data_IF_904860319136
#
_entry.id   IF_904860319136
#
_cell.length_a   1.000
_cell.length_b   1.000
_cell.length_c   1.000
_cell.angle_alpha   90.00
_cell.angle_beta   90.00
_cell.angle_gamma   90.00
#
_symmetry.space_group_name_H-M   'P 1'
#
loop_
_entity.id
_entity.type
_entity.pdbx_description
1 polymer ?
#
# COMPACT_ATOMS: atom_id res chain seq x y z
N UNK A 1 6.61 17.65 31.39
CA UNK A 1 5.01 17.03 31.90
C UNK A 1 3.87 17.69 31.21
N UNK A 2 4.22 17.95 29.63
CA UNK A 2 2.75 18.55 28.89
C UNK A 2 2.25 17.45 28.10
N UNK A 3 2.94 16.36 27.98
CA UNK A 3 1.92 15.35 26.93
C UNK A 3 1.08 14.79 27.01
N UNK A 4 0.51 14.34 29.19
CA UNK A 4 -0.55 13.67 29.19
C UNK A 4 -1.95 14.13 28.78
N UNK A 5 -2.24 16.02 28.81
CA UNK A 5 -3.43 16.99 28.80
C UNK A 5 -3.62 16.37 27.11
N UNK A 6 -2.83 16.87 26.49
CA UNK A 6 -3.11 16.62 25.04
C UNK A 6 -3.54 15.72 24.49
N UNK A 7 -2.86 14.40 25.03
CA UNK A 7 -3.26 12.91 24.84
C UNK A 7 -4.91 13.02 25.25
N UNK A 8 -5.06 13.19 26.37
CA UNK A 8 -6.60 13.13 26.99
C UNK A 8 -7.06 13.87 26.58
N UNK A 9 -7.42 15.24 26.36
CA UNK A 9 -8.17 15.89 25.20
C UNK A 9 -8.42 15.37 23.94
N UNK A 10 -7.55 14.72 23.08
CA UNK A 10 -7.60 14.06 22.12
C UNK A 10 -8.13 12.45 21.63
N UNK A 11 -7.93 11.52 23.20
CA UNK A 11 -8.75 10.77 23.24
C UNK A 11 -10.24 11.10 23.60
N UNK A 12 -10.43 12.58 24.23
CA UNK A 12 -11.71 13.17 24.66
C UNK A 12 -11.94 13.34 22.88
N UNK A 13 -11.64 13.91 22.59
CA UNK A 13 -12.64 14.37 21.20
C UNK A 13 -12.59 12.81 20.61
N UNK A 14 -11.58 12.09 20.58
CA UNK A 14 -11.88 10.64 19.35
C UNK A 14 -12.94 10.16 20.02
N UNK A 15 -13.31 9.79 21.75
CA UNK A 15 -14.03 8.95 22.24
C UNK A 15 -15.19 9.35 22.60
N UNK A 16 -15.75 10.84 22.45
CA UNK A 16 -17.06 11.28 22.26
C UNK A 16 -18.10 11.06 21.46
N UNK A 17 -17.87 10.52 20.08
CA UNK A 17 -18.99 10.10 19.09
C UNK A 17 -19.13 8.86 19.25
N UNK A 18 -18.14 8.24 20.48
CA UNK A 18 -18.49 6.49 21.00
C UNK A 18 -19.58 6.29 21.75
N UNK A 19 -20.10 7.33 22.17
CA UNK A 19 -21.32 7.21 23.83
C UNK A 19 -22.93 6.85 23.22
N UNK A 20 -23.10 7.50 21.84
CA UNK A 20 -24.16 7.31 21.42
C UNK A 20 -24.52 5.98 20.13
N UNK A 21 -24.03 4.79 19.88
CA UNK A 21 -24.15 4.30 18.61
C UNK A 21 -24.55 2.88 19.35
N UNK A 22 -25.05 1.91 18.26
CA UNK A 22 -25.48 0.56 18.03
C UNK A 22 -24.29 0.00 18.15
N UNK A 23 -24.08 -1.18 18.97
CA UNK A 23 -22.78 -2.42 19.30
C UNK A 23 -22.12 -2.73 17.59
N UNK A 24 -23.09 -2.93 16.87
CA UNK A 24 -22.78 -2.95 15.35
C UNK A 24 -22.24 -1.89 15.22
N UNK A 25 -22.89 -0.51 14.24
CA UNK A 25 -21.83 0.43 14.06
C UNK A 25 -20.69 0.58 14.51
N UNK A 26 -20.67 0.60 16.16
CA UNK A 26 -19.27 0.63 17.06
C UNK A 26 -18.01 -0.18 16.24
N UNK A 27 -18.26 -1.49 16.00
CA UNK A 27 -17.40 -2.46 15.62
C UNK A 27 -17.25 -2.10 14.14
N UNK A 28 -18.05 -1.49 13.26
CA UNK A 28 -17.85 -1.10 11.99
C UNK A 28 -16.92 0.15 11.68
N UNK A 29 -16.89 1.24 12.43
CA UNK A 29 -16.43 2.24 12.74
C UNK A 29 -14.88 2.04 13.21
N UNK A 30 -14.32 0.83 14.20
CA UNK A 30 -13.46 0.68 14.52
C UNK A 30 -12.55 -0.39 13.67
N UNK A 31 -13.14 -0.43 12.69
CA UNK A 31 -12.94 -1.30 11.90
C UNK A 31 -12.18 -0.40 10.85
N UNK A 32 -12.79 0.20 10.44
CA UNK A 32 -12.57 1.23 9.13
C UNK A 32 -11.82 2.39 9.81
N UNK A 33 -11.48 2.43 11.43
CA UNK A 33 -10.45 3.80 11.84
C UNK A 33 -9.32 2.58 11.81
N UNK A 34 -9.12 1.45 12.54
CA UNK A 34 -7.45 0.44 12.03
C UNK A 34 -7.22 0.46 10.67
N UNK A 35 -8.06 -0.60 9.92
CA UNK A 35 -7.94 -0.95 8.69
C UNK A 35 -7.35 0.74 8.10
N UNK A 36 -7.53 1.72 8.36
CA UNK A 36 -6.73 3.26 8.00
C UNK A 36 -5.60 3.40 8.31
N UNK A 37 -5.62 3.53 10.01
CA UNK A 37 -4.36 3.68 10.25
C UNK A 37 -3.22 3.15 10.08
N UNK A 38 -3.64 1.82 9.83
CA UNK A 38 -2.41 0.35 9.19
C UNK A 38 -2.11 1.12 7.76
N UNK A 39 -3.08 1.02 6.92
CA UNK A 39 -2.43 2.03 5.64
C UNK A 39 -1.93 2.95 5.88
N UNK A 40 -1.94 4.22 6.99
CA UNK A 40 -1.01 4.87 6.68
C UNK A 40 0.77 4.63 7.46
N UNK A 41 0.20 4.00 8.61
CA UNK A 41 1.61 3.14 9.20
C UNK A 41 2.43 2.72 8.06
N UNK A 42 1.93 1.58 7.28
CA UNK A 42 2.57 1.19 6.80
C UNK A 42 3.34 1.92 5.24
N UNK A 43 2.33 2.76 4.90
CA UNK A 43 3.17 3.64 3.99
C UNK A 43 4.19 4.46 4.62
N UNK A 44 3.95 5.16 5.74
CA UNK A 44 5.37 5.90 6.12
C UNK A 44 6.50 4.36 6.83
N UNK A 45 6.18 3.58 7.17
CA UNK A 45 7.38 2.26 7.34
C UNK A 45 7.67 2.17 5.71
N UNK A 46 7.57 2.50 4.68
CA UNK A 46 8.02 1.68 3.24
C UNK A 46 8.79 2.89 2.85
N UNK A 47 8.52 4.15 3.34
CA UNK A 47 9.15 5.61 2.96
C UNK A 47 10.34 6.03 4.07
N UNK A 48 9.68 6.50 4.79
CA UNK A 48 10.18 7.08 6.55
C UNK A 48 11.27 5.76 6.81
N UNK A 49 10.40 4.60 7.18
CA UNK A 49 11.03 3.31 7.83
C UNK A 49 12.49 3.25 6.94
N UNK A 50 12.14 3.42 5.60
CA UNK A 50 13.57 2.86 4.52
C UNK A 50 14.55 3.92 4.60
N UNK A 51 14.29 5.23 4.46
CA UNK A 51 15.27 6.23 4.91
C UNK A 51 15.28 6.10 6.45
N UNK A 52 14.85 5.82 7.58
CA UNK A 52 15.78 5.72 9.04
C UNK A 52 16.95 4.94 9.39
N UNK A 53 16.38 3.38 8.55
CA UNK A 53 17.09 2.24 8.93
C UNK A 53 17.35 1.68 7.56
N UNK A 54 18.12 1.87 6.44
CA UNK A 54 17.99 1.42 5.26
C UNK A 54 18.63 0.06 5.51
N UNK A 55 19.47 -0.24 6.30
CA UNK A 55 19.83 -1.55 6.26
C UNK A 55 19.10 -2.83 6.93
N UNK A 56 17.95 -2.71 7.46
CA UNK A 56 17.06 -3.16 7.80
C UNK A 56 15.59 -3.37 6.97
N UNK A 57 15.63 -2.21 6.59
CA UNK A 57 14.55 -2.11 5.65
C UNK A 57 14.72 -2.33 3.67
N UNK A 58 15.95 -2.68 3.08
CA UNK A 58 16.06 -3.07 2.11
C UNK A 58 14.78 -3.42 1.15
N UNK A 59 15.26 -2.81 -0.44
CA UNK A 59 14.09 -3.69 -1.22
C UNK A 59 15.03 -4.43 -1.91
N UNK A 60 16.73 -4.85 -1.92
CA UNK A 60 17.51 -6.31 -2.07
C UNK A 60 18.67 -6.08 -1.95
N UNK A 61 19.28 -7.55 -1.48
CA UNK A 61 20.35 -7.75 -1.38
C UNK A 61 21.54 -8.33 -1.87
N UNK A 62 22.41 -7.67 -2.42
CA UNK A 62 23.10 -8.17 -3.33
C UNK A 62 24.61 -8.83 -2.70
N UNK A 63 24.57 -9.60 -2.90
CA UNK A 63 25.50 -11.02 -2.23
C UNK A 63 26.64 -11.09 -3.07
N UNK A 64 28.10 -10.50 -2.55
CA UNK A 64 29.11 -10.17 -3.34
C UNK A 64 30.34 -11.09 -2.75
N UNK A 65 30.22 -12.37 -2.35
CA UNK A 65 31.03 -13.29 -1.58
C UNK A 65 32.12 -13.66 -2.66
N UNK A 66 33.88 -12.87 -2.00
CA UNK A 66 34.90 -13.08 -2.46
C UNK A 66 35.37 -14.56 -2.91
N UNK A 67 34.89 -15.37 -2.41
CA UNK A 67 35.05 -17.13 -2.77
C UNK A 67 34.39 -17.60 -4.23
N UNK A 68 32.99 -16.98 -3.62
CA UNK A 68 32.28 -17.17 -4.70
C UNK A 68 32.15 -16.77 -5.92
N UNK A 69 33.20 -15.80 -6.25
CA UNK A 69 33.08 -14.44 -7.34
C UNK A 69 34.54 -15.41 -7.82
N UNK A 70 35.89 -15.58 -6.96
CA UNK A 70 37.05 -16.21 -7.43
C UNK A 70 36.85 -17.41 -7.82
N UNK A 71 35.50 -18.72 -7.33
CA UNK A 71 35.25 -19.64 -8.06
C UNK A 71 34.36 -19.42 -9.37
N UNK A 72 33.68 -18.61 -9.26
CA UNK A 72 32.89 -18.72 -10.20
C UNK A 72 34.05 -17.97 -11.66
N UNK A 73 35.30 -16.86 -11.35
CA UNK A 73 35.60 -16.14 -12.65
C UNK A 73 36.52 -17.60 -13.14
N UNK A 74 37.24 -18.59 -12.07
CA UNK A 74 38.16 -19.56 -12.22
C UNK A 74 37.34 -20.62 -12.99
N UNK A 75 36.08 -20.85 -12.95
CA UNK A 75 35.80 -22.11 -13.70
C UNK A 75 35.32 -20.99 -14.67
N UNK A 76 34.63 -20.50 -15.02
CA UNK A 76 34.89 -19.43 -16.62
C UNK A 76 35.84 -19.17 -17.61
N UNK A 77 36.88 -18.86 -16.86
CA UNK A 77 38.37 -18.85 -17.57
C UNK A 77 38.89 -20.29 -17.92
N UNK A 78 38.88 -21.10 -16.61
CA UNK A 78 39.26 -22.58 -16.82
C UNK A 78 38.46 -23.01 -18.14
N UNK A 79 37.01 -23.44 -18.47
CA UNK A 79 36.40 -23.33 -19.16
C UNK A 79 36.90 -23.27 -20.73
N UNK A 80 37.28 -21.68 -20.90
CA UNK A 80 37.30 -20.67 -21.66
C UNK A 80 38.51 -21.24 -22.26
N UNK A 81 39.57 -21.62 -21.13
CA UNK A 81 40.70 -22.03 -21.90
C UNK A 81 40.23 -23.98 -22.43
N UNK A 82 39.75 -24.07 -22.11
CA UNK A 82 39.65 -25.92 -22.28
C UNK A 82 39.54 -26.34 -23.60
N UNK A 83 38.04 -25.16 -23.94
CA UNK A 83 37.43 -24.97 -24.74
C UNK A 83 38.01 -24.57 -26.10
N UNK A 84 38.80 -23.60 -26.01
CA UNK A 84 39.71 -22.54 -27.46
C UNK A 84 40.54 -23.57 -28.09
N UNK A 85 40.89 -24.57 -27.40
CA UNK A 85 41.74 -25.71 -28.46
C UNK A 85 42.99 -25.15 -28.41
N UNK A 86 43.21 -24.41 -28.07
CA UNK A 86 44.79 -24.00 -28.18
C UNK A 86 46.01 -24.71 -27.28
N UNK A 87 45.24 -25.82 -26.39
CA UNK A 87 46.03 -26.84 -25.72
C UNK A 87 45.71 -28.20 -26.57
N UNK A 88 44.83 -28.57 -27.39
CA UNK A 88 45.24 -29.55 -28.43
C UNK A 88 44.32 -30.89 -27.48
N UNK A 89 43.27 -30.42 -26.63
CA UNK A 89 42.42 -31.34 -25.82
C UNK A 89 43.26 -31.71 -24.59
N UNK A 90 44.82 -31.27 -24.46
CA UNK A 90 45.23 -30.89 -23.19
C UNK A 90 44.86 -30.42 -21.97
N UNK A 91 43.57 -30.47 -20.94
CA UNK A 91 43.18 -29.82 -19.84
C UNK A 91 44.26 -28.72 -19.62
N UNK A 92 44.33 -27.94 -18.42
CA UNK A 92 44.86 -26.82 -17.92
C UNK A 92 46.29 -27.11 -17.27
N UNK A 93 47.68 -27.26 -17.36
CA UNK A 93 48.29 -27.64 -16.54
C UNK A 93 48.81 -26.90 -15.06
N UNK A 94 49.28 -28.15 -14.13
CA UNK A 94 49.73 -27.38 -12.44
C UNK A 94 49.72 -26.01 -12.57
N UNK A 95 50.74 -25.95 -13.84
CA UNK A 95 51.10 -23.90 -13.23
C UNK A 95 50.63 -23.26 -13.40
N UNK A 96 49.02 -23.26 -14.81
CA UNK A 96 48.85 -22.81 -15.32
C UNK A 96 47.21 -22.31 -13.83
N UNK A 97 46.73 -23.30 -13.56
CA UNK A 97 46.01 -23.28 -12.59
C UNK A 97 46.24 -22.57 -11.56
N UNK A 98 47.43 -22.56 -10.89
CA UNK A 98 47.83 -21.70 -9.92
C UNK A 98 47.71 -20.50 -10.40
N UNK A 99 48.75 -20.36 -11.29
CA UNK A 99 48.39 -18.62 -11.90
C UNK A 99 47.31 -18.37 -11.85
N UNK A 100 46.18 -18.45 -12.97
CA UNK A 100 45.19 -18.58 -12.92
C UNK A 100 44.43 -18.27 -11.59
N UNK A 101 44.87 -19.31 -10.06
CA UNK A 101 44.05 -19.07 -9.28
C UNK A 101 44.38 -17.62 -8.64
N UNK A 102 45.67 -17.55 -8.66
CA UNK A 102 46.49 -16.13 -8.07
C UNK A 102 45.99 -15.11 -8.62
N UNK A 103 45.82 -15.15 -10.00
CA UNK A 103 44.90 -13.85 -11.07
C UNK A 103 43.66 -13.67 -10.29
N UNK A 104 42.61 -14.79 -10.35
CA UNK A 104 41.20 -14.63 -9.93
C UNK A 104 41.29 -13.61 -8.74
N UNK A 105 42.21 -14.38 -7.71
CA UNK A 105 42.27 -14.32 -6.42
C UNK A 105 42.78 -12.22 -5.96
N UNK A 106 43.72 -12.35 -6.71
CA UNK A 106 44.17 -10.64 -7.06
C UNK A 106 43.35 -9.71 -7.48
N UNK A 107 42.45 -9.96 -8.01
CA UNK A 107 41.25 -9.13 -8.88
C UNK A 107 40.45 -8.80 -7.79
N UNK A 108 39.99 -9.67 -6.64
CA UNK A 108 38.67 -9.87 -5.76
C UNK A 108 39.23 -9.39 -4.04
N UNK A 109 40.25 -8.87 -4.36
CA UNK A 109 41.01 -8.18 -2.90
C UNK A 109 39.83 -7.41 -2.44
N UNK A 110 39.45 -6.26 -2.80
CA UNK A 110 38.29 -5.50 -1.89
C UNK A 110 37.08 -5.33 -2.33
N UNK A 111 36.68 -6.39 -2.05
CA UNK A 111 35.15 -6.94 -2.63
C UNK A 111 33.93 -6.78 -1.23
N UNK A 112 32.99 -6.04 -1.08
CA UNK A 112 32.46 -6.20 0.35
C UNK A 112 31.68 -7.55 0.31
N UNK A 113 30.91 -8.05 1.50
CA UNK A 113 30.31 -9.03 1.42
C UNK A 113 29.24 -9.21 1.25
N UNK A 114 28.44 -8.23 1.37
CA UNK A 114 27.10 -7.86 0.77
C UNK A 114 26.42 -6.22 0.36
N UNK A 115 26.01 -5.99 -0.59
CA UNK A 115 25.50 -4.76 -0.87
C UNK A 115 23.96 -4.62 -0.60
N UNK A 116 23.26 -4.03 0.25
CA UNK A 116 21.93 -3.65 0.05
C UNK A 116 21.28 -2.72 -0.27
N UNK A 117 20.40 -2.70 -1.01
CA UNK A 117 19.88 -1.92 -2.19
C UNK A 117 18.33 -1.12 -1.06
N UNK A 118 18.16 0.03 -0.86
CA UNK A 118 17.46 0.89 0.34
C UNK A 118 16.41 1.32 -0.83
N UNK A 119 15.62 2.32 -0.67
CA UNK A 119 14.63 2.65 -1.15
C UNK A 119 15.21 4.21 -2.11
N UNK A 120 16.33 4.63 -1.08
CA UNK A 120 16.82 5.79 -1.47
C UNK A 120 18.46 5.98 -1.78
N UNK A 121 18.98 4.80 -1.75
CA UNK A 121 20.31 4.95 -1.47
C UNK A 121 20.66 3.38 -1.86
N UNK A 122 21.98 2.77 -1.20
CA UNK A 122 23.03 1.56 -0.63
C UNK A 122 23.41 1.71 0.50
N UNK A 123 23.74 0.52 0.76
CA UNK A 123 24.93 0.44 1.96
C UNK A 123 25.42 -1.33 1.43
N UNK A 124 26.85 -0.90 1.91
CA UNK A 124 27.74 -1.48 1.58
C UNK A 124 28.42 -2.25 3.15
N UNK A 125 28.66 -3.74 3.47
CA UNK A 125 28.72 -4.12 4.48
C UNK A 125 30.31 -5.18 3.94
N UNK A 126 31.71 -4.01 4.51
CA UNK A 126 32.64 -4.25 4.58
C UNK A 126 33.40 -4.62 5.58
N UNK A 127 34.23 -5.59 6.14
CA UNK A 127 35.84 -5.84 6.97
C UNK A 127 36.37 -4.53 6.73
N UNK A 128 36.49 -4.42 7.64
CA UNK A 128 37.63 -2.66 7.65
C UNK A 128 39.12 -3.40 6.75
N UNK A 129 39.74 -3.12 6.03
CA UNK A 129 40.79 -3.38 5.49
C UNK A 129 42.06 -4.07 6.60
N UNK A 130 43.01 -5.12 6.24
CA UNK A 130 43.89 -5.53 7.46
C UNK A 130 45.32 -4.83 7.70
N UNK A 131 44.76 -3.25 7.42
CA UNK A 131 45.98 -2.51 8.13
C UNK A 131 45.52 -2.06 9.43
N UNK A 132 44.88 -2.67 10.52
CA UNK A 132 45.37 -2.28 11.71
C UNK A 132 45.10 -3.16 12.96
N UNK A 133 45.98 -4.15 13.50
CA UNK A 133 45.83 -4.69 14.69
C UNK A 133 44.86 -4.11 15.98
N UNK A 134 43.61 -3.28 15.85
CA UNK A 134 42.47 -3.13 16.82
C UNK A 134 41.14 -4.43 16.92
N UNK A 135 41.16 -4.80 17.68
CA UNK A 135 40.72 -5.81 18.38
C UNK A 135 39.04 -5.24 18.60
N UNK A 136 38.39 -4.92 17.61
CA UNK A 136 37.00 -3.96 17.52
C UNK A 136 36.43 -4.37 16.18
N UNK A 137 36.47 -6.02 15.53
CA UNK A 137 35.41 -6.60 14.51
C UNK A 137 34.39 -5.37 14.82
N UNK A 138 34.15 -4.59 14.49
CA UNK A 138 32.68 -3.93 14.10
C UNK A 138 32.63 -4.20 12.66
N UNK A 139 31.45 -4.29 12.20
CA UNK A 139 31.78 -4.84 10.77
C UNK A 139 31.35 -2.89 10.14
N UNK A 140 31.98 -2.19 9.29
CA UNK A 140 31.63 -0.77 8.88
C UNK A 140 30.46 -0.99 8.08
N UNK A 141 29.43 -0.56 8.39
CA UNK A 141 28.30 -0.32 7.53
C UNK A 141 28.41 0.96 6.98
N UNK A 142 29.05 1.43 5.75
CA UNK A 142 29.22 2.53 4.82
C UNK A 142 27.86 2.70 3.84
N UNK A 143 26.92 3.76 4.00
CA UNK A 143 25.73 3.95 3.24
C UNK A 143 25.56 5.22 2.66
N UNK A 144 25.61 5.32 1.39
CA UNK A 144 25.20 6.59 0.50
C UNK A 144 23.88 6.51 0.28
N UNK A 145 23.38 8.21 0.02
CA UNK A 145 22.31 8.44 0.00
C UNK A 145 22.40 8.92 -1.22
N UNK A 146 21.57 8.70 -2.73
CA UNK A 146 21.11 9.11 -3.55
C UNK A 146 20.23 9.90 -4.14
N UNK A 147 19.21 9.32 -3.57
CA UNK A 147 17.85 9.63 -4.08
C UNK A 147 16.48 9.47 -3.95
N UNK A 148 15.38 9.60 -4.66
CA UNK A 148 14.36 8.75 -4.75
C UNK A 148 13.84 8.30 -6.06
N UNK A 149 15.39 8.55 -7.01
CA UNK A 149 15.17 8.23 -8.12
C UNK A 149 16.09 6.59 -7.95
N UNK A 150 17.11 6.59 -7.40
CA UNK A 150 17.99 6.01 -7.18
C UNK A 150 17.23 4.28 -7.01
N UNK A 151 17.99 3.28 -8.79
CA UNK A 151 17.74 1.93 -9.07
C UNK A 151 19.08 1.12 -8.74
N UNK A 152 18.65 0.33 -8.38
CA UNK A 152 19.80 -0.44 -8.69
C UNK A 152 20.54 -1.33 -9.79
N UNK A 153 21.69 -0.32 -9.86
CA UNK A 153 22.53 -0.39 -11.29
C UNK A 153 23.42 -1.45 -11.24
N UNK A 154 23.73 -2.87 -10.75
CA UNK A 154 24.52 -3.36 -11.31
C UNK A 154 25.58 -3.55 -11.75
N UNK A 155 25.76 -3.40 -12.62
CA UNK A 155 27.17 -3.01 -13.70
C UNK A 155 27.97 -1.38 -13.05
N UNK A 156 26.80 -0.58 -12.99
CA UNK A 156 28.25 0.16 -12.34
C UNK A 156 28.35 0.33 -11.13
N UNK A 157 27.80 -0.78 -10.41
CA UNK A 157 28.18 -0.98 -9.15
C UNK A 157 29.42 -1.94 -9.49
N UNK A 158 29.60 -2.97 -10.11
CA UNK A 158 30.44 -3.81 -10.06
C UNK A 158 31.97 -3.17 -10.62
N UNK A 159 31.37 -1.93 -11.47
CA UNK A 159 32.66 -0.98 -12.18
C UNK A 159 32.95 -0.42 -11.18
N UNK A 160 32.64 0.08 -10.23
CA UNK A 160 32.77 0.90 -8.91
C UNK A 160 33.45 -0.03 -8.34
N UNK A 161 33.40 -1.02 -8.05
CA UNK A 161 34.39 -2.20 -6.97
C UNK A 161 35.33 -2.10 -7.71
N UNK A 162 35.79 -1.85 -9.05
CA UNK A 162 37.03 -2.81 -9.97
C UNK A 162 36.45 -3.69 -10.24
N UNK A 163 35.51 -5.02 -10.02
CA UNK A 163 35.08 -6.23 -10.96
C UNK A 163 35.19 -5.72 -12.48
N UNK A 164 35.61 -5.08 -12.91
CA UNK A 164 35.84 -5.02 -14.47
C UNK A 164 35.89 -6.42 -15.49
N UNK A 165 37.06 -7.29 -14.69
CA UNK A 165 37.18 -8.23 -15.38
C UNK A 165 35.86 -8.97 -15.68
N UNK A 166 34.70 -9.20 -14.78
CA UNK A 166 33.37 -9.27 -14.75
C UNK A 166 32.28 -8.68 -15.40
N UNK A 167 32.57 -7.72 -15.54
CA UNK A 167 32.22 -7.16 -17.31
C UNK A 167 32.61 -7.39 -18.22
N UNK A 168 34.12 -7.20 -18.59
CA UNK A 168 34.29 -7.48 -19.67
C UNK A 168 33.99 -8.79 -20.23
N UNK A 169 34.20 -9.68 -19.05
CA UNK A 169 33.98 -11.06 -19.99
C UNK A 169 32.12 -11.39 -19.72
N UNK A 170 31.14 -10.56 -19.26
CA UNK A 170 30.15 -11.11 -19.14
C UNK A 170 29.48 -10.46 -20.83
N UNK A 171 30.09 -9.55 -20.78
CA UNK A 171 29.46 -8.56 -22.18
C UNK A 171 30.47 -8.32 -23.13
N UNK A 172 31.41 -9.59 -23.75
CA UNK A 172 32.30 -9.53 -24.56
C UNK A 172 31.45 -9.41 -26.12
N UNK A 173 30.70 -10.01 -25.69
CA UNK A 173 30.06 -10.52 -27.08
C UNK A 173 28.79 -9.02 -27.75
N UNK A 174 28.98 -8.49 -26.45
CA UNK A 174 28.39 -6.85 -27.07
C UNK A 174 28.97 -6.07 -27.39
N UNK A 175 30.14 -5.79 -27.02
CA UNK A 175 30.98 -5.01 -27.33
C UNK A 175 31.32 -5.11 -28.99
N UNK A 176 31.83 -6.49 -29.70
CA UNK A 176 31.87 -6.30 -30.96
C UNK A 176 31.09 -6.52 -32.03
N UNK A 177 29.61 -6.74 -31.12
CA UNK A 177 28.46 -6.00 -32.93
C UNK A 177 28.63 -4.38 -32.58
N UNK A 178 28.55 -3.72 -31.69
CA UNK A 178 28.30 -2.61 -31.62
C UNK A 178 29.55 -1.52 -32.44
N UNK A 179 31.25 -2.26 -32.30
CA UNK A 179 31.91 -1.94 -33.20
C UNK A 179 32.66 -2.09 -34.58
N UNK A 180 30.91 -3.22 -34.91
CA UNK A 180 31.06 -3.69 -36.78
C UNK A 180 30.31 -2.40 -37.28
N UNK A 181 29.86 -1.57 -36.62
CA UNK A 181 28.78 -0.59 -37.28
C UNK A 181 29.27 0.96 -36.84
N UNK A 182 29.97 1.13 -36.49
CA UNK A 182 30.49 2.53 -36.68
C UNK A 182 32.21 2.88 -36.31
N UNK A 183 32.76 3.27 -37.89
CA UNK A 183 34.57 3.15 -37.62
C UNK A 183 34.59 4.29 -37.17
N UNK A 184 34.38 4.67 -36.32
CA UNK A 184 34.85 6.18 -35.93
C UNK A 184 35.49 6.12 -34.71
N UNK A 185 36.85 5.62 -34.14
CA UNK A 185 37.27 6.62 -32.45
C UNK A 185 36.91 6.36 -31.62
N UNK A 186 36.75 5.21 -30.96
CA UNK A 186 36.50 5.41 -29.61
C UNK A 186 37.35 6.32 -28.81
N UNK A 187 37.47 7.13 -28.67
CA UNK A 187 38.07 8.13 -26.91
C UNK A 187 38.15 6.87 -25.92
N UNK A 188 39.45 6.70 -25.47
CA UNK A 188 40.00 5.59 -24.52
C UNK A 188 39.76 5.82 -22.71
N UNK A 189 38.74 6.45 -22.92
CA UNK A 189 38.73 7.68 -21.23
C UNK A 189 37.10 7.38 -20.97
N UNK A 190 36.21 6.19 -21.99
CA UNK A 190 35.00 6.04 -21.16
C UNK A 190 34.86 4.29 -20.89
N UNK A 191 34.44 4.27 -19.69
CA UNK A 191 33.82 2.49 -18.70
C UNK A 191 33.93 1.79 -20.07
N UNK A 192 33.91 0.79 -20.18
CA UNK A 192 33.48 -0.63 -21.33
C UNK A 192 31.79 -0.17 -20.82
N UNK A 193 31.75 -0.33 -19.42
CA UNK A 193 29.98 -0.70 -19.34
C UNK A 193 28.87 0.60 -19.63
N UNK A 194 29.22 1.51 -20.14
CA UNK A 194 28.82 2.47 -20.63
C UNK A 194 27.00 2.26 -21.97
N UNK A 195 27.85 1.79 -22.94
CA UNK A 195 27.52 1.88 -23.93
C UNK A 195 26.02 0.64 -24.63
N UNK A 196 25.70 -0.15 -23.26
CA UNK A 196 24.37 -0.85 -24.58
C UNK A 196 23.37 -0.14 -24.65
N UNK A 197 23.13 0.84 -25.46
CA UNK A 197 21.74 1.53 -25.37
C UNK A 197 20.27 1.18 -24.70
N UNK A 198 20.22 -0.25 -24.81
CA UNK A 198 18.82 -1.18 -24.35
C UNK A 198 19.08 -0.94 -22.82
N UNK A 199 20.24 -1.56 -22.12
CA UNK A 199 20.31 -1.40 -20.36
C UNK A 199 19.97 -0.44 -20.20
N UNK A 200 20.56 0.49 -20.66
CA UNK A 200 20.46 2.05 -20.48
C UNK A 200 19.35 2.74 -20.26
N UNK A 201 18.87 2.22 -21.58
CA UNK A 201 17.06 2.69 -21.91
C UNK A 201 16.14 2.23 -20.69
N UNK A 202 16.55 0.35 -20.49
CA UNK A 202 16.00 -0.25 -19.35
C UNK A 202 15.98 0.16 -17.60
N UNK A 203 17.25 0.87 -17.67
CA UNK A 203 17.30 1.18 -16.00
C UNK A 203 16.78 2.75 -16.09
N UNK A 204 16.61 3.72 -17.39
CA UNK A 204 16.02 4.86 -16.67
C UNK A 204 14.42 4.69 -17.45
N UNK A 205 13.96 4.05 -17.68
CA UNK A 205 12.69 3.72 -17.56
C UNK A 205 12.21 3.17 -16.14
N UNK A 206 12.95 2.33 -15.75
CA UNK A 206 12.73 1.92 -14.36
C UNK A 206 12.91 2.88 -13.22
N UNK A 207 14.08 4.21 -13.14
CA UNK A 207 14.43 5.08 -12.56
C UNK A 207 12.56 5.79 -12.27
N UNK A 208 12.13 6.24 -13.55
CA UNK A 208 11.12 7.08 -13.54
C UNK A 208 9.59 6.40 -13.57
N UNK A 209 9.82 4.94 -13.68
CA UNK A 209 8.83 4.20 -12.78
C UNK A 209 8.63 4.09 -11.62
N UNK A 210 9.81 3.84 -10.87
CA UNK A 210 9.84 3.97 -9.58
C UNK A 210 9.74 5.02 -8.81
N UNK A 211 9.91 6.06 -9.59
CA UNK A 211 9.69 7.78 -9.10
C UNK A 211 7.93 7.96 -8.61
N UNK A 212 7.38 7.88 -10.33
CA UNK A 212 5.90 7.86 -10.26
C UNK A 212 5.41 6.75 -8.83
N UNK A 213 5.36 5.78 -9.20
CA UNK A 213 5.14 4.55 -8.07
C UNK A 213 5.19 5.33 -6.89
N UNK A 214 6.49 6.03 -6.59
CA UNK A 214 6.71 6.09 -4.83
C UNK A 214 5.96 7.70 -4.71
N UNK A 215 5.94 8.39 -5.90
CA UNK A 215 4.50 9.26 -5.79
C UNK A 215 3.18 9.09 -5.57
N UNK A 216 2.64 8.40 -6.23
CA UNK A 216 1.58 7.16 -6.05
C UNK A 216 1.34 6.91 -4.26
N UNK A 217 2.87 6.70 -3.83
CA UNK A 217 2.49 5.74 -2.52
C UNK A 217 2.72 6.83 -1.46
N UNK A 218 2.76 8.15 -1.79
CA UNK A 218 2.87 9.63 -1.27
C UNK A 218 1.54 10.36 -1.41
N UNK A 219 0.81 9.96 -2.40
CA UNK A 219 -0.74 10.63 -2.91
C UNK A 219 -1.83 9.58 -2.07
N UNK A 220 -1.87 8.51 -2.39
CA UNK A 220 -2.30 7.53 -1.43
C UNK A 220 -2.33 7.84 0.05
N UNK A 221 -1.27 7.92 0.81
CA UNK A 221 -0.77 8.52 2.12
C UNK A 221 -1.25 9.88 2.10
N UNK A 222 -1.39 10.68 1.78
CA UNK A 222 -2.24 11.90 2.36
C UNK A 222 -3.24 11.65 1.85
N UNK A 223 -4.21 11.03 0.73
CA UNK A 223 -5.52 11.06 0.55
C UNK A 223 -6.10 9.88 1.67
N UNK A 224 -5.32 8.96 2.36
CA UNK A 224 -6.14 8.32 3.41
C UNK A 224 -5.92 9.06 4.97
N UNK A 225 -4.79 9.95 5.09
CA UNK A 225 -5.06 10.96 5.92
C UNK A 225 -6.62 11.78 5.90
N UNK A 226 -6.75 12.69 4.46
CA UNK A 226 -7.59 13.31 3.93
C UNK A 226 -9.14 12.18 4.77
N UNK A 227 -9.30 11.01 4.18
CA UNK A 227 -9.70 10.36 4.30
C UNK A 227 -10.45 10.07 6.45
N UNK A 228 -9.29 9.64 6.77
CA UNK A 228 -9.08 10.03 8.16
C UNK A 228 -10.33 10.98 9.03
N UNK A 229 -9.65 12.00 8.46
CA UNK A 229 -10.19 13.53 9.39
C UNK A 229 -11.84 13.46 8.42
N UNK A 230 -12.29 13.19 7.14
CA UNK A 230 -13.58 13.24 6.73
C UNK A 230 -14.19 12.12 7.75
N UNK A 231 -13.84 10.65 7.89
CA UNK A 231 -14.38 10.22 9.03
C UNK A 231 -14.79 10.39 10.31
N UNK A 232 -13.44 10.91 10.76
CA UNK A 232 -13.72 11.77 12.29
C UNK A 232 -14.85 12.92 12.06
N UNK A 233 -15.21 13.57 10.97
CA UNK A 233 -15.99 14.78 11.02
C UNK A 233 -16.92 14.15 10.67
N UNK A 234 -17.36 12.94 9.84
CA UNK A 234 -18.47 12.63 9.55
C UNK A 234 -19.26 11.60 10.95
N UNK A 235 -18.60 11.43 11.89
CA UNK A 235 -19.10 10.62 13.48
C UNK A 235 -18.91 11.66 14.36
N UNK A 236 -18.36 12.67 14.00
CA UNK A 236 -18.57 13.95 15.14
C UNK A 236 -20.12 14.36 14.98
N UNK A 237 -20.71 14.60 13.59
CA UNK A 237 -21.81 15.33 13.44
C UNK A 237 -23.07 14.49 13.00
N UNK A 238 -22.82 12.78 13.11
CA UNK A 238 -23.50 11.83 13.14
C UNK A 238 -23.85 11.83 14.59
N UNK A 239 -25.20 12.03 14.26
CA UNK A 239 -25.87 12.48 15.96
C UNK A 239 -26.71 14.15 16.21
N UNK A 240 -26.29 14.96 15.39
CA UNK A 240 -26.89 16.30 15.06
C UNK A 240 -27.57 16.31 14.15
N UNK A 241 -28.68 16.02 13.66
CA UNK A 241 -29.92 16.09 12.90
C UNK A 241 -29.38 17.15 11.62
N UNK A 242 -27.87 15.84 10.59
CA UNK A 242 -27.77 16.05 9.80
C UNK A 242 -28.88 15.98 8.25
N UNK A 243 -28.98 16.89 7.78
CA UNK A 243 -29.63 17.24 6.66
C UNK A 243 -29.52 15.35 5.81
N UNK A 244 -30.08 15.03 5.13
CA UNK A 244 -29.91 13.05 5.04
C UNK A 244 -29.36 13.05 3.56
N UNK A 245 -29.19 14.30 2.55
CA UNK A 245 -28.74 14.66 1.95
C UNK A 245 -26.86 14.71 1.67
N UNK A 246 -26.88 15.74 2.90
CA UNK A 246 -24.95 15.63 2.83
C UNK A 246 -24.64 14.79 3.88
N UNK A 247 -25.76 13.77 4.62
CA UNK A 247 -25.06 12.11 5.01
C UNK A 247 -24.31 11.36 3.37
N UNK A 248 -25.71 11.15 2.73
CA UNK A 248 -25.40 10.28 1.79
C UNK A 248 -23.94 10.79 0.70
N UNK A 249 -24.33 11.91 0.71
CA UNK A 249 -22.70 12.66 -0.30
C UNK A 249 -21.80 12.10 0.23
N UNK A 250 -21.13 12.72 1.74
CA UNK A 250 -20.05 12.16 2.46
C UNK A 250 -19.50 10.91 2.07
N UNK A 251 -20.85 9.95 2.77
CA UNK A 251 -20.51 8.54 2.59
C UNK A 251 -20.17 8.08 0.88
N UNK A 252 -20.56 8.17 0.17
CA UNK A 252 -20.68 8.18 -1.63
C UNK A 252 -19.24 8.66 -1.56
N UNK A 253 -18.79 10.29 -1.30
CA UNK A 253 -17.33 10.68 -1.65
C UNK A 253 -16.33 9.51 -0.81
N UNK A 254 -16.68 9.16 0.28
CA UNK A 254 -15.38 8.39 1.11
C UNK A 254 -15.38 6.61 0.16
N UNK A 255 -16.81 6.07 0.21
CA UNK A 255 -16.37 5.26 -0.58
C UNK A 255 -15.34 5.25 -2.04
N UNK A 256 -15.78 6.28 -2.79
CA UNK A 256 -15.21 6.64 -4.11
C UNK A 256 -13.72 7.15 -3.74
N UNK A 257 -13.41 7.68 -2.47
CA UNK A 257 -12.26 7.77 -2.37
C UNK A 257 -11.26 6.90 -1.78
N UNK A 258 -12.02 5.49 -1.07
CA UNK A 258 -11.27 4.56 -1.07
C UNK A 258 -10.78 3.53 -2.06
N UNK A 259 -11.83 3.64 -2.95
CA UNK A 259 -11.42 2.42 -4.16
C UNK A 259 -10.62 3.19 -5.03
N UNK A 260 -10.26 4.67 -5.22
CA UNK A 260 -8.99 5.66 -5.75
C UNK A 260 -7.90 5.04 -4.92
N UNK A 261 -8.04 4.89 -3.39
CA UNK A 261 -6.54 4.49 -2.73
C UNK A 261 -6.51 3.10 -2.74
N UNK A 262 -7.26 2.01 -3.35
CA UNK A 262 -6.89 0.73 -3.19
C UNK A 262 -6.19 0.82 -4.24
N UNK A 263 -6.91 1.26 -5.58
CA UNK A 263 -6.03 0.92 -6.99
C UNK A 263 -5.20 1.42 -6.96
N UNK A 264 -4.69 2.52 -6.59
CA UNK A 264 -3.38 3.04 -6.72
C UNK A 264 -2.48 2.87 -6.19
N UNK A 265 -2.69 2.09 -4.96
CA UNK A 265 -2.08 1.05 -3.76
C UNK A 265 -1.58 -0.21 -4.42
N UNK A 266 -2.68 -0.93 -4.97
CA UNK A 266 -2.31 -1.84 -6.36
C UNK A 266 -1.32 -1.69 -7.28
N UNK A 267 -1.87 -0.84 -7.51
CA UNK A 267 -1.12 -0.36 -8.98
C UNK A 267 0.68 0.05 -8.81
N UNK A 268 0.79 0.63 -7.39
CA UNK A 268 1.87 0.93 -7.27
C UNK A 268 2.97 -0.20 -6.38
N UNK A 269 2.16 -1.31 -5.97
CA UNK A 269 2.66 -2.60 -5.38
C UNK A 269 3.34 -3.43 -6.54
N UNK A 270 2.34 -3.37 -7.24
CA UNK A 270 2.56 -4.43 -8.78
C UNK A 270 3.86 -4.02 -9.61
N UNK A 271 3.40 -2.81 -9.97
CA UNK A 271 4.89 -2.19 -10.37
C UNK A 271 6.00 -2.22 -9.78
N UNK A 272 6.24 -1.96 -7.87
CA UNK A 272 7.66 -1.87 -7.43
C UNK A 272 8.09 -3.12 -7.41
N UNK A 273 7.06 -3.92 -7.33
CA UNK A 273 7.29 -6.02 -6.74
C UNK A 273 7.99 -6.30 -8.42
N UNK A 274 7.63 -5.51 -10.18
CA UNK A 274 7.74 -5.68 -11.37
C UNK A 274 9.39 -5.87 -11.61
N UNK A 275 9.75 -4.18 -11.09
CA UNK A 275 10.83 -3.76 -11.06
C UNK A 275 12.13 -4.38 -10.79
N UNK A 276 11.49 -4.89 -9.18
CA UNK A 276 12.57 -5.90 -8.29
C UNK A 276 12.83 -7.48 -8.79
N UNK A 277 12.01 -7.76 -9.65
CA UNK A 277 11.80 -8.92 -9.91
C UNK A 277 12.43 -9.32 -11.32
N UNK A 278 12.23 -7.95 -12.14
CA UNK A 278 12.90 -7.81 -13.19
C UNK A 278 14.65 -7.80 -12.97
N UNK A 279 15.11 -6.82 -11.84
CA UNK A 279 16.42 -6.60 -11.44
C UNK A 279 17.43 -8.18 -11.00
N UNK A 280 16.11 -8.77 -10.41
CA UNK A 280 16.38 -10.21 -9.80
C UNK A 280 16.94 -11.20 -11.25
N UNK A 281 15.84 -10.89 -12.45
CA UNK A 281 16.03 -11.92 -13.20
C UNK A 281 17.24 -11.35 -13.94
N UNK A 282 17.53 -10.38 -14.37
CA UNK A 282 19.03 -9.87 -15.29
C UNK A 282 20.14 -10.33 -14.09
N UNK A 283 20.11 -9.85 -12.97
CA UNK A 283 21.33 -10.62 -12.59
C UNK A 283 21.26 -11.75 -12.58
N UNK A 284 20.32 -12.33 -12.01
CA UNK A 284 20.55 -13.74 -12.57
C UNK A 284 20.59 -14.65 -13.55
N UNK A 285 20.85 -14.27 -14.69
CA UNK A 285 20.76 -14.75 -15.88
C UNK A 285 22.61 -14.34 -16.23
N UNK A 286 22.31 -12.66 -16.14
CA UNK A 286 23.87 -12.48 -16.48
C UNK A 286 25.26 -12.63 -15.51
N UNK A 287 24.93 -12.80 -14.41
CA UNK A 287 26.08 -12.84 -13.12
C UNK A 287 25.82 -13.87 -12.50
N UNK A 288 24.92 -15.00 -12.38
CA UNK A 288 25.00 -16.45 -11.64
C UNK A 288 26.11 -17.03 -12.08
N UNK A 289 26.34 -16.90 -12.85
CA UNK A 289 27.92 -18.19 -13.56
C UNK A 289 29.13 -17.52 -12.15
N UNK A 290 28.89 -16.29 -12.04
CA UNK A 290 30.30 -15.62 -11.92
C UNK A 290 29.83 -15.88 -10.07
N UNK A 291 28.86 -16.29 -9.60
CA UNK A 291 28.64 -16.79 -8.47
C UNK A 291 27.83 -15.07 -7.45
N UNK A 292 27.34 -14.55 -8.13
CA UNK A 292 26.51 -13.35 -7.95
C UNK A 292 25.24 -14.12 -7.58
N UNK A 293 24.69 -13.14 -6.46
CA UNK A 293 22.95 -13.45 -6.08
C UNK A 293 22.22 -12.54 -5.68
N UNK A 294 21.62 -12.21 -6.32
CA UNK A 294 20.31 -10.95 -5.87
C UNK A 294 19.23 -11.56 -5.07
N UNK A 295 18.76 -11.18 -3.57
CA UNK A 295 18.19 -11.45 -3.28
C UNK A 295 17.09 -10.46 -2.67
N UNK A 296 15.66 -10.85 -2.41
CA UNK A 296 14.43 -9.80 -2.58
C UNK A 296 14.65 -9.46 -1.23
N UNK A 297 14.21 -7.96 -0.42
CA UNK A 297 13.92 -7.67 0.92
C UNK A 297 12.80 -8.24 1.37
N UNK A 298 12.70 -9.56 2.27
CA UNK A 298 11.34 -9.82 2.46
C UNK A 298 10.93 -8.98 3.40
N UNK A 299 11.22 -8.36 4.30
CA UNK A 299 10.60 -7.20 5.42
C UNK A 299 9.85 -5.98 4.42
N UNK A 300 10.67 -5.69 3.31
CA UNK A 300 10.16 -4.68 3.20
C UNK A 300 9.00 -5.05 1.65
N UNK A 301 9.22 -5.78 0.95
CA UNK A 301 8.12 -6.31 0.80
C UNK A 301 6.88 -6.91 1.30
N UNK A 302 7.01 -7.68 2.24
CA UNK A 302 6.23 -7.88 3.62
C UNK A 302 5.19 -6.43 3.97
N UNK A 303 5.49 -5.65 4.03
CA UNK A 303 4.77 -4.49 4.35
C UNK A 303 4.49 -3.66 2.95
N UNK A 304 4.90 -4.19 1.86
CA UNK A 304 4.00 -3.38 0.50
C UNK A 304 3.17 -4.18 0.48
N UNK A 305 3.02 -5.43 0.22
CA UNK A 305 1.87 -6.29 0.58
C UNK A 305 1.02 -5.80 1.43
N UNK A 306 1.38 -6.20 2.84
CA UNK A 306 0.42 -5.89 3.65
C UNK A 306 -0.47 -4.35 3.55
N UNK A 307 0.23 -3.21 3.00
CA UNK A 307 0.09 -1.57 2.44
C UNK A 307 -1.61 -2.04 1.42
N UNK A 308 -0.86 -3.12 0.09
CA UNK A 308 -2.61 -3.35 -0.55
C UNK A 308 -3.53 -3.98 -0.03
N UNK A 309 -3.54 -5.30 0.85
CA UNK A 309 -4.03 -5.97 1.73
C UNK A 309 -5.15 -5.03 2.50
N UNK A 310 -4.80 -4.21 3.55
CA UNK A 310 -5.33 -2.93 4.42
C UNK A 310 -6.12 -2.09 3.42
N UNK A 311 -5.51 -2.16 2.22
CA UNK A 311 -6.35 -0.59 1.09
C UNK A 311 -7.27 -1.23 0.77
N UNK A 312 -7.45 -2.86 0.54
CA UNK A 312 -8.46 -3.78 0.02
C UNK A 312 -9.42 -4.20 0.76
N UNK A 313 -9.23 -4.44 2.12
CA UNK A 313 -10.00 -4.15 3.49
C UNK A 313 -10.93 -2.93 4.01
N UNK A 314 -9.87 -1.95 3.95
CA UNK A 314 -11.19 -0.36 3.56
C UNK A 314 -11.37 -0.34 2.59
N UNK A 315 -11.48 -0.36 1.51
CA UNK A 315 -12.04 -0.40 0.34
C UNK A 315 -13.56 -0.65 0.46
N UNK A 316 -13.31 -2.64 0.93
CA UNK A 316 -14.58 -3.28 0.96
C UNK A 316 -15.76 -2.88 2.56
N UNK A 317 -15.29 -2.06 3.63
CA UNK A 317 -15.57 -1.51 4.71
C UNK A 317 -16.34 -0.35 4.07
N UNK A 318 -15.79 0.21 3.32
CA UNK A 318 -15.94 1.70 2.90
C UNK A 318 -17.25 1.59 1.47
N UNK A 319 -16.88 0.61 0.64
CA UNK A 319 -17.73 0.06 -0.42
C UNK A 319 -18.75 -0.77 -0.79
N UNK A 320 -18.05 -1.92 0.08
CA UNK A 320 -18.62 -3.05 0.53
C UNK A 320 -20.17 -3.65 1.35
N UNK A 321 -19.87 -2.74 2.39
CA UNK A 321 -20.61 -2.68 3.75
C UNK A 321 -22.09 -1.67 3.11
N UNK A 322 -21.65 -0.34 2.43
CA UNK A 322 -23.10 0.37 2.64
C UNK A 322 -23.07 0.24 0.86
N UNK A 323 -23.15 -0.38 0.03
CA UNK A 323 -23.66 -1.52 -0.67
C UNK A 323 -24.59 -2.21 -0.91
N UNK A 324 -24.31 -3.12 0.05
CA UNK A 324 -25.05 -4.15 0.57
C UNK A 324 -26.12 -4.36 1.75
N UNK A 325 -25.92 -3.13 2.70
CA UNK A 325 -26.75 -3.14 3.54
C UNK A 325 -27.54 -2.06 3.20
N UNK A 326 -28.06 -1.59 1.96
CA UNK A 326 -28.84 -0.13 1.59
C UNK A 326 -30.16 -0.91 1.30
N UNK A 327 -30.78 -1.25 2.14
CA UNK A 327 -32.65 -2.01 2.24
C UNK A 327 -32.72 -0.57 1.93
N UNK A 328 -33.69 -0.65 0.45
CA UNK A 328 -34.88 0.24 0.01
C UNK A 328 -35.66 0.94 0.87
N UNK A 329 -36.20 0.27 2.01
CA UNK A 329 -37.33 0.31 3.14
C UNK A 329 -36.74 1.01 4.25
N UNK A 330 -35.12 1.29 4.87
CA UNK A 330 -35.23 1.77 5.66
C UNK A 330 -35.36 3.33 5.35
N UNK A 331 -34.82 4.11 4.29
CA UNK A 331 -35.34 5.03 3.43
C UNK A 331 -36.41 5.52 3.35
N UNK A 332 -37.66 4.64 2.99
CA UNK A 332 -38.87 4.96 3.12
C UNK A 332 -39.66 5.50 4.29
N UNK A 333 -39.00 4.01 5.71
CA UNK A 333 -39.62 4.25 6.93
C UNK A 333 -38.79 5.90 7.05
N UNK A 334 -37.99 6.40 7.08
CA UNK A 334 -37.60 7.34 8.08
C UNK A 334 -38.01 8.86 6.99
N UNK A 335 -38.46 9.00 5.62
CA UNK A 335 -39.43 9.90 5.29
C UNK A 335 -40.54 9.83 5.46
N UNK A 336 -41.17 8.70 6.05
CA UNK A 336 -42.95 8.63 6.29
C UNK A 336 -42.66 8.96 7.97
N UNK A 337 -41.53 8.96 8.45
CA UNK A 337 -41.79 9.86 9.95
C UNK A 337 -41.62 11.21 9.91
N UNK A 338 -41.12 11.40 9.16
CA UNK A 338 -40.80 13.15 8.96
C UNK A 338 -41.71 13.83 8.56
N UNK A 339 -42.48 13.25 7.18
CA UNK A 339 -43.97 13.61 6.67
C UNK A 339 -45.22 13.55 7.80
N UNK A 340 -45.10 12.69 8.38
CA UNK A 340 -46.05 12.60 9.70
C UNK A 340 -45.95 13.69 11.12
N UNK A 341 -44.24 14.14 11.35
CA UNK A 341 -44.43 15.22 12.10
C UNK A 341 -44.43 16.73 11.33
N UNK A 342 -44.37 16.61 9.95
CA UNK A 342 -44.77 18.12 9.56
C UNK A 342 -46.03 18.08 9.41
N UNK A 343 -47.13 16.88 8.98
CA UNK A 343 -48.40 17.34 9.38
C UNK A 343 -48.83 16.70 11.03
N UNK A 344 -48.07 16.15 11.81
CA UNK A 344 -48.93 16.75 12.71
C UNK A 344 -48.77 18.21 13.67
N UNK A 345 -47.78 18.89 13.13
CA UNK A 345 -47.34 20.07 12.99
C UNK A 345 -48.13 21.56 12.35
N UNK A 346 -48.98 21.30 11.02
CA UNK A 346 -50.15 21.77 10.34
C UNK A 346 -51.21 21.32 10.61
N UNK A 347 -51.33 20.05 11.37
CA UNK A 347 -52.75 20.21 12.24
C UNK A 347 -52.92 20.86 13.45
N UNK A 348 -51.61 21.10 13.96
CA UNK A 348 -51.91 22.13 15.08
C UNK A 348 -51.91 23.61 15.23
N UNK A 349 -51.89 23.92 13.46
CA UNK A 349 -52.02 25.13 13.56
C UNK A 349 -53.63 25.92 13.35
N UNK A 350 -54.06 24.91 12.55
CA UNK A 350 -55.66 24.69 11.89
C UNK A 350 -56.71 24.65 13.01
N UNK A 351 -56.30 24.85 14.12
CA UNK A 351 -57.43 24.52 15.39
C UNK A 351 -58.10 25.72 15.61
N UNK A 352 -59.28 26.32 14.67
CA UNK A 352 -59.75 27.79 15.37
C UNK A 352 -59.95 28.11 16.69
N UNK A 353 -59.44 29.13 17.13
CA UNK A 353 -59.73 29.88 18.24
C UNK A 353 -61.09 30.93 18.16
N UNK A 354 -62.12 30.01 18.93
CA UNK A 354 -63.75 30.51 19.13
C UNK A 354 -63.79 29.62 20.47
N UNK A 355 -64.26 30.31 21.92
CA UNK A 355 -64.65 31.30 22.25
C UNK A 355 -64.48 31.67 23.71
N UNK A 356 -64.27 32.67 24.76
CA UNK A 356 -65.43 33.49 24.97
C UNK A 356 -65.00 34.32 25.95
N UNK A 357 -65.80 35.72 26.17
CA UNK A 357 -65.43 36.33 26.62
C UNK A 357 -66.24 36.80 28.01
N UNK A 358 -65.46 37.25 28.49
CA UNK A 358 -65.65 37.51 30.03
C UNK A 358 -67.29 38.17 30.36
N UNK A 359 -67.48 38.13 31.77
CA UNK A 359 -67.92 39.09 32.62
C UNK A 359 -68.90 38.43 33.83
N UNK A 360 -68.45 38.95 34.96
CA UNK A 360 -69.04 39.04 36.68
C UNK A 360 -70.19 40.16 36.61
N UNK A 361 -70.38 40.10 37.81
CA UNK A 361 -70.66 39.42 39.25
C UNK A 361 -72.18 39.78 39.70
N UNK A 362 -72.34 38.85 40.67
CA UNK A 362 -72.99 39.58 42.03
C UNK A 362 -73.72 38.62 43.02
N UNK A 363 -73.86 39.12 44.52
CA UNK A 363 -73.84 38.82 45.81
C UNK A 363 -74.86 37.85 46.54
N UNK A 364 -74.35 37.37 47.39
CA UNK A 364 -74.82 37.07 48.83
C UNK A 364 -75.41 35.48 49.26
N UNK A 365 -75.52 34.42 50.45
CA UNK A 365 -75.40 35.09 51.19
C UNK A 365 -75.16 33.42 52.03
N UNK A 366 -74.31 33.28 53.54
CA UNK A 366 -74.80 32.47 54.03
C UNK A 366 -74.51 31.35 53.90
N UNK A 367 -74.26 29.73 54.45
CA UNK A 367 -73.36 29.50 55.89
C UNK A 367 -73.46 27.84 55.52
N UNK A 368 -72.15 27.53 56.35
CA UNK A 368 -71.42 26.14 56.43
C UNK A 368 -71.41 24.88 56.44
N UNK A 369 -70.61 24.05 56.04
CA UNK A 369 -70.28 23.12 57.10
C UNK A 369 -69.58 21.61 56.28
N UNK A 370 -68.41 21.51 56.67
CA UNK A 370 -67.43 20.39 56.44
C UNK A 370 -67.54 19.96 55.53
N UNK A 371 -66.32 20.18 54.81
CA UNK A 371 -64.87 19.39 54.79
C UNK A 371 -65.18 17.83 54.62
N UNK A 372 -63.76 17.92 53.53
CA UNK A 372 -63.26 16.35 53.33
C UNK A 372 -63.57 15.44 53.11
N UNK A 373 -63.40 13.90 51.80
CA UNK A 373 -62.71 14.35 50.56
C UNK A 373 -63.13 13.88 49.93
N UNK A 374 -62.18 14.41 48.40
CA UNK A 374 -62.51 13.84 47.00
C UNK A 374 -61.42 12.20 46.97
N UNK A 375 -61.63 12.16 45.78
CA UNK A 375 -62.48 11.26 44.64
C UNK A 375 -61.74 10.03 43.98
N UNK A 376 -62.66 9.51 43.46
CA UNK A 376 -62.56 8.92 41.79
C UNK A 376 -61.61 7.76 41.03
N UNK A 377 -61.95 7.18 40.66
CA UNK A 377 -62.31 7.36 39.29
C UNK A 377 -62.70 5.68 38.57
N UNK A 378 -63.63 5.54 38.06
CA UNK A 378 -64.72 4.59 37.55
C UNK A 378 -64.65 4.91 35.97
N UNK A 379 -63.54 3.79 35.84
CA UNK A 379 -63.34 3.48 33.96
C UNK A 379 -63.21 2.43 33.62
N UNK A 380 -65.13 1.93 32.74
CA UNK A 380 -65.65 0.88 32.34
C UNK A 380 -64.38 1.12 31.26
N UNK A 381 -63.95 -0.40 30.77
CA UNK A 381 -62.97 -0.67 29.42
C UNK A 381 -63.73 -2.02 29.50
N UNK A 382 -64.47 -2.58 28.29
CA UNK A 382 -64.79 -4.48 27.51
C UNK A 382 -64.46 -3.56 26.27
N UNK A 383 -63.69 -4.18 25.31
CA UNK A 383 -64.09 -4.97 24.37
C UNK A 383 -64.48 -4.46 22.97
N UNK A 384 -64.02 -4.88 22.00
CA UNK A 384 -64.08 -6.21 21.22
C UNK A 384 -62.47 -6.01 20.06
N UNK A 385 -62.12 -8.00 20.09
CA UNK A 385 -61.29 -8.27 19.08
C UNK A 385 -61.03 -8.30 17.55
N UNK A 386 -60.55 -8.07 16.92
CA UNK A 386 -59.93 -10.05 15.99
C UNK A 386 -59.10 -9.52 14.84
N UNK A 387 -57.63 -10.26 15.30
CA UNK A 387 -57.20 -10.88 14.02
C UNK A 387 -56.68 -10.95 12.78
N UNK A 388 -56.07 -10.72 11.98
CA UNK A 388 -55.70 -11.63 11.44
C UNK A 388 -54.24 -11.66 10.57
N UNK A 389 -53.03 -12.76 10.19
CA UNK A 389 -52.34 -13.86 9.30
C UNK A 389 -51.46 -12.68 8.41
N UNK A 390 -50.27 -13.10 8.95
CA UNK A 390 -48.73 -12.93 8.05
C UNK A 390 -48.99 -13.88 6.74
N UNK A 391 -48.47 -13.65 5.58
CA UNK A 391 -48.31 -15.03 4.95
C UNK A 391 -46.87 -15.16 4.42
N UNK A 392 -46.03 -15.94 3.93
CA UNK A 392 -44.71 -15.95 4.28
C UNK A 392 -43.49 -16.07 3.26
N UNK A 393 -42.51 -15.85 3.42
CA UNK A 393 -41.19 -15.39 2.88
C UNK A 393 -41.22 -16.92 1.77
N UNK A 394 -41.23 -16.70 0.25
CA UNK A 394 -40.89 -18.02 -0.94
C UNK A 394 -39.56 -17.77 -1.15
N UNK A 395 -39.48 -18.88 -1.51
CA UNK A 395 -38.38 -19.04 -2.14
C UNK A 395 -38.44 -19.26 -3.50
N UNK A 396 -37.15 -18.53 -3.78
CA UNK A 396 -36.88 -18.91 -5.35
C UNK A 396 -35.86 -19.51 -5.25
N UNK A 397 -35.38 -20.66 -6.18
CA UNK A 397 -34.51 -21.50 -6.11
C UNK A 397 -33.61 -21.55 -7.58
N UNK A 398 -32.43 -21.60 -8.01
CA UNK A 398 -31.59 -21.87 -8.92
C UNK A 398 -33.05 -22.27 -10.22
N UNK A 399 -32.36 -22.41 -11.70
CA UNK A 399 -32.34 -22.68 -13.00
C UNK A 399 -32.71 -21.15 -13.90
N UNK A 400 -32.21 -21.52 -15.09
CA UNK A 400 -31.31 -21.15 -15.83
C UNK A 400 -30.65 -20.65 -17.05
N UNK A 401 -29.49 -20.89 -17.72
CA UNK A 401 -29.05 -20.77 -18.40
C UNK A 401 -27.35 -21.15 -18.99
N UNK A 402 -27.37 -22.36 -19.51
CA UNK A 402 -26.45 -23.19 -19.99
C UNK A 402 -25.75 -22.88 -21.07
N UNK A 403 -24.53 -22.55 -21.51
CA UNK A 403 -23.64 -23.08 -22.49
C UNK A 403 -23.92 -22.30 -24.18
N UNK A 404 -22.41 -21.16 -24.54
CA UNK A 404 -22.28 -21.20 -25.66
C UNK A 404 -20.72 -21.10 -25.88
N UNK A 405 -20.11 -21.68 -26.51
CA UNK A 405 -18.59 -21.27 -27.08
C UNK A 405 -17.54 -20.79 -26.62
N UNK A 406 -16.32 -21.82 -26.42
CA UNK A 406 -14.99 -21.27 -26.86
C UNK A 406 -14.16 -20.20 -27.76
N UNK A 407 -12.94 -20.01 -27.52
CA UNK A 407 -12.28 -18.52 -27.59
C UNK A 407 -11.71 -17.76 -29.15
N UNK A 408 -11.52 -16.87 -29.10
CA UNK A 408 -10.64 -16.32 -30.09
C UNK A 408 -9.69 -15.82 -29.23
N UNK A 409 -8.34 -15.61 -29.91
CA UNK A 409 -6.99 -14.79 -29.98
C UNK A 409 -7.63 -13.78 -30.48
N UNK A 410 -6.95 -12.42 -30.31
CA UNK A 410 -6.62 -11.40 -31.44
C UNK A 410 -5.36 -10.83 -30.56
N UNK A 411 -4.45 -11.08 -31.37
CA UNK A 411 -3.08 -10.48 -31.30
C UNK A 411 -3.73 -8.63 -32.96
N UNK A 412 -3.08 -7.78 -32.24
CA UNK A 412 -2.67 -6.44 -32.60
C UNK A 412 -1.87 -5.71 -31.97
N UNK A 413 -0.62 -5.69 -32.25
CA UNK A 413 -0.02 -5.05 -33.94
C UNK A 413 -0.44 -3.48 -33.70
N UNK A 414 0.97 -2.77 -33.45
CA UNK A 414 1.32 -1.62 -33.85
C UNK A 414 0.37 -0.65 -35.13
N UNK A 415 0.45 0.88 -33.88
CA UNK A 415 0.60 1.74 -34.97
C UNK A 415 1.18 2.71 -34.47
N UNK A 416 2.22 3.21 -34.67
CA UNK A 416 2.83 4.26 -34.64
C UNK A 416 2.22 5.65 -35.11
N UNK A 417 2.06 6.77 -34.58
CA UNK A 417 2.42 8.03 -35.99
C UNK A 417 2.65 9.19 -34.83
N UNK A 418 4.20 9.95 -35.24
CA UNK A 418 3.93 11.12 -34.96
C UNK A 418 4.27 12.15 -34.06
#
# INVERSE_FOLDING_TARGET
>A
MWKKGLLSRFLGVVLRPFQYLDAIDRIVQILRLVSSLLVVLMGLILTLGAFLSPEKLYMGKFTTSKKSIANGLFELLSNSVVNSNMNGGLGLTTSEIVILNQYTSSQVVNVPEYITSAVYGWCQLGKPDDVADNLNNTDEVECQYIGPSYVFDYRVLLGKMRLNIVLDYAYTDSLQENDSMNGDSASANSTPSAHIPDYVRYINNARSLKMNMLFLVYFVMVLQVFMLCLMLWYYCVKGRSLNLRKEKILVHLLSFCSLVVFMFSLVATINLFAIQHNIRSHVKQELQNFGFAYELGKRWFSCLLQLSVFSFISCLLWSGLEWCVMDPNQNQRRFSHIEAGVLALRQSETRPKNSEVRNLPTKGLLNPDAALTAPSRETSRLLVVTRSKSPPCGYMSASELSLSSSPRAVKTATTFKF
#
